data_IF_019513310131
#
_entry.id   IF_019513310131
#
_cell.length_a   1.000
_cell.length_b   1.000
_cell.length_c   1.000
_cell.angle_alpha   90.00
_cell.angle_beta   90.00
_cell.angle_gamma   90.00
#
_symmetry.space_group_name_H-M   'P 1'
#
loop_
_entity.id
_entity.type
_entity.pdbx_description
1 polymer ?
#
# COMPACT_ATOMS: atom_id res chain seq x y z
N UNK A 1 -22.70 -23.16 20.70
CA UNK A 1 -21.41 -22.75 19.90
C UNK A 1 -22.08 -22.41 18.41
N UNK A 2 -22.85 -21.34 17.93
CA UNK A 2 -23.02 -20.63 16.80
C UNK A 2 -22.41 -19.39 16.68
N UNK A 3 -22.36 -18.60 17.42
CA UNK A 3 -21.90 -17.15 17.84
C UNK A 3 -19.81 -17.28 17.84
N UNK A 4 -19.50 -18.24 17.96
CA UNK A 4 -18.26 -18.31 17.92
C UNK A 4 -17.52 -18.68 16.43
N UNK A 5 -18.55 -19.64 15.49
CA UNK A 5 -18.29 -19.41 13.98
C UNK A 5 -18.60 -18.46 13.35
N UNK A 6 -19.43 -17.98 13.91
CA UNK A 6 -19.97 -16.34 13.25
C UNK A 6 -18.44 -15.45 13.60
N UNK A 7 -17.83 -15.39 14.63
CA UNK A 7 -16.83 -14.42 15.06
C UNK A 7 -15.49 -15.20 14.25
N UNK A 8 -15.03 -16.35 14.26
CA UNK A 8 -14.06 -17.11 12.98
C UNK A 8 -14.23 -16.79 11.98
N UNK A 9 -15.59 -16.69 11.27
CA UNK A 9 -15.64 -16.45 10.03
C UNK A 9 -15.07 -14.47 9.17
N UNK A 10 -15.60 -13.68 10.17
CA UNK A 10 -15.79 -12.53 10.16
C UNK A 10 -14.38 -12.23 10.17
N UNK A 11 -13.41 -12.84 11.45
CA UNK A 11 -11.85 -12.28 11.62
C UNK A 11 -11.03 -13.02 9.97
N UNK A 12 -11.12 -14.47 10.05
CA UNK A 12 -10.54 -15.22 8.62
C UNK A 12 -10.86 -14.32 7.47
N UNK A 13 -11.62 -14.17 7.03
CA UNK A 13 -11.80 -13.49 5.84
C UNK A 13 -11.17 -11.79 5.57
N UNK A 14 -11.34 -11.37 7.27
CA UNK A 14 -9.86 -10.02 6.83
C UNK A 14 -9.03 -10.53 6.85
N UNK A 15 -7.96 -11.54 6.75
CA UNK A 15 -7.03 -11.96 7.12
C UNK A 15 -6.59 -12.83 5.42
N UNK A 16 -7.25 -12.99 5.04
CA UNK A 16 -7.02 -13.80 3.69
C UNK A 16 -6.57 -12.67 2.57
N UNK A 17 -7.45 -11.85 2.92
CA UNK A 17 -7.71 -10.78 1.33
C UNK A 17 -6.52 -9.36 2.68
N UNK A 18 -5.07 -9.97 2.29
CA UNK A 18 -3.84 -8.70 2.59
C UNK A 18 -3.73 -8.06 1.11
N UNK A 19 -4.94 -7.47 0.64
CA UNK A 19 -4.74 -6.57 -0.30
C UNK A 19 -3.45 -5.96 -0.86
N UNK A 20 -2.64 -6.49 -1.90
CA UNK A 20 -1.52 -5.39 -2.58
C UNK A 20 -1.92 -4.48 -2.85
N UNK A 21 -1.14 -3.66 -2.67
CA UNK A 21 -0.92 -1.94 -3.14
C UNK A 21 0.31 -2.35 -4.17
N UNK A 22 -0.13 -1.68 -5.78
CA UNK A 22 0.90 -1.93 -6.49
C UNK A 22 1.37 -0.27 -7.00
N UNK A 23 2.45 -0.23 -6.44
CA UNK A 23 2.65 1.75 -6.35
C UNK A 23 3.67 2.14 -7.53
N UNK A 24 3.37 3.51 -7.85
CA UNK A 24 4.12 3.42 -9.31
C UNK A 24 4.72 5.16 -9.04
N UNK A 25 5.92 5.09 -9.32
CA UNK A 25 6.39 6.61 -9.06
C UNK A 25 6.19 7.58 -10.18
N UNK A 26 5.30 8.54 -10.52
CA UNK A 26 4.75 9.07 -11.51
C UNK A 26 5.14 10.60 -11.89
N UNK A 27 5.52 11.30 -10.19
CA UNK A 27 5.95 12.58 -10.46
C UNK A 27 7.25 13.01 -9.82
N UNK A 28 8.30 13.24 -10.26
CA UNK A 28 9.35 13.67 -9.65
C UNK A 28 9.73 14.28 -8.53
N UNK A 29 10.47 13.97 -7.56
CA UNK A 29 10.50 14.13 -5.75
C UNK A 29 11.28 16.03 -6.26
N UNK A 30 12.36 15.77 -6.94
CA UNK A 30 12.35 17.44 -7.22
C UNK A 30 11.81 18.85 -6.72
N UNK A 31 12.10 19.34 -6.06
CA UNK A 31 11.29 20.67 -5.43
C UNK A 31 10.63 20.57 -4.24
N UNK A 32 10.30 18.97 -3.91
CA UNK A 32 9.36 18.89 -2.92
C UNK A 32 10.26 18.87 -1.75
N UNK A 33 9.64 18.84 -0.61
CA UNK A 33 9.79 18.97 0.61
C UNK A 33 10.39 17.54 1.34
N UNK A 34 12.01 17.21 2.02
CA UNK A 34 13.06 16.66 2.39
C UNK A 34 12.45 15.40 2.98
N UNK A 35 11.61 15.30 4.09
CA UNK A 35 10.17 14.43 4.65
C UNK A 35 9.61 13.70 3.34
N UNK A 36 8.99 13.90 2.40
CA UNK A 36 8.67 13.80 1.25
C UNK A 36 9.36 12.90 0.37
N UNK A 37 10.65 12.92 -0.01
CA UNK A 37 11.82 12.54 -0.24
C UNK A 37 12.06 11.34 0.17
N UNK A 38 12.14 11.54 1.57
CA UNK A 38 12.43 10.18 2.87
C UNK A 38 11.35 9.31 2.38
N UNK A 39 10.53 9.74 2.19
CA UNK A 39 8.68 8.77 2.30
C UNK A 39 8.69 7.89 0.94
N UNK A 40 9.40 8.46 -0.19
CA UNK A 40 9.93 8.12 -1.53
C UNK A 40 10.53 6.83 -1.11
N UNK A 41 11.76 7.05 -0.63
CA UNK A 41 13.04 6.49 -0.38
C UNK A 41 12.79 5.19 0.65
N UNK A 42 12.21 5.20 1.47
CA UNK A 42 11.48 4.19 2.58
C UNK A 42 10.24 3.01 1.96
N UNK A 43 9.50 4.04 1.01
CA UNK A 43 8.86 3.38 0.41
C UNK A 43 9.43 2.24 -0.94
N UNK A 44 11.06 2.56 -1.08
CA UNK A 44 11.50 1.60 -1.98
C UNK A 44 11.78 1.90 -3.26
N UNK A 45 10.93 3.26 -3.41
CA UNK A 45 11.16 3.71 -5.21
C UNK A 45 12.67 4.79 -5.21
N UNK A 46 13.22 3.92 -5.94
CA UNK A 46 14.94 4.61 -6.26
C UNK A 46 14.82 5.20 -7.53
N UNK A 47 13.83 4.86 -8.69
CA UNK A 47 13.67 5.60 -10.17
C UNK A 47 12.39 6.07 -10.20
N UNK A 48 12.51 7.47 -11.40
CA UNK A 48 10.92 7.39 -11.63
C UNK A 48 10.68 6.44 -12.50
N UNK A 49 9.04 6.23 -12.43
CA UNK A 49 8.31 5.19 -13.12
C UNK A 49 8.39 3.61 -12.56
N UNK A 50 9.49 3.60 -12.07
CA UNK A 50 9.60 1.99 -10.76
C UNK A 50 8.18 1.83 -10.06
N UNK A 51 7.96 0.49 -10.41
CA UNK A 51 6.40 0.43 -9.74
C UNK A 51 7.26 -0.88 -8.87
N UNK A 52 6.98 -0.58 -7.48
CA UNK A 52 6.66 -1.67 -6.04
C UNK A 52 5.37 -2.01 -5.76
N UNK A 53 5.48 -3.54 -5.17
CA UNK A 53 4.02 -4.40 -4.48
C UNK A 53 4.43 -4.41 -3.48
N UNK A 54 3.34 -3.67 -2.39
CA UNK A 54 4.01 -3.73 -0.94
C UNK A 54 2.26 -4.07 -0.54
N UNK A 55 2.05 -4.74 0.69
CA UNK A 55 0.77 -5.12 1.49
C UNK A 55 0.42 -4.01 2.08
N UNK A 56 -1.05 -4.40 2.09
CA UNK A 56 -1.84 -3.18 2.58
C UNK A 56 -1.65 -3.34 4.12
N UNK A 57 -1.01 -2.42 4.32
CA UNK A 57 -1.35 -1.55 5.73
C UNK A 57 -1.06 -0.59 6.17
N UNK A 58 -2.46 0.19 7.41
CA UNK A 58 -2.44 1.43 8.22
C UNK A 58 -1.31 2.31 8.19
N UNK A 59 0.29 2.18 8.14
CA UNK A 59 1.55 2.73 7.89
C UNK A 59 1.77 2.88 6.15
N UNK A 60 1.48 2.07 6.20
CA UNK A 60 1.71 2.21 4.54
C UNK A 60 1.08 3.13 3.59
N UNK A 61 -0.46 3.01 3.88
CA UNK A 61 -1.58 3.94 3.57
C UNK A 61 -1.14 5.13 4.32
N UNK A 62 -0.89 5.83 5.37
CA UNK A 62 -0.58 7.20 5.76
C UNK A 62 0.89 7.48 5.03
N UNK A 63 1.92 6.91 5.07
CA UNK A 63 3.12 6.60 4.12
C UNK A 63 2.44 7.52 1.98
N UNK A 64 1.53 6.31 1.47
CA UNK A 64 0.93 6.88 0.50
C UNK A 64 0.37 8.26 0.48
N UNK A 65 -0.72 8.35 1.20
CA UNK A 65 -1.33 9.31 1.35
C UNK A 65 -0.59 10.68 1.66
N UNK A 66 0.31 10.95 2.31
CA UNK A 66 1.51 12.12 2.50
C UNK A 66 2.06 12.10 0.73
N UNK A 67 2.50 11.50 0.39
CA UNK A 67 2.97 11.34 -1.32
C UNK A 67 1.98 11.05 -2.29
N UNK A 68 0.56 11.70 -2.26
CA UNK A 68 0.07 10.54 -2.83
C UNK A 68 -0.09 11.58 -4.50
N UNK A 69 0.17 12.60 -4.56
CA UNK A 69 0.60 13.55 -5.44
C UNK A 69 1.98 13.14 -6.24
N UNK A 70 2.48 12.32 -6.14
CA UNK A 70 3.75 11.92 -6.43
C UNK A 70 3.74 10.62 -7.14
N UNK A 71 3.09 9.82 -6.88
CA UNK A 71 2.68 8.48 -7.19
C UNK A 71 1.06 8.17 -7.70
N UNK A 72 0.89 6.99 -8.40
CA UNK A 72 0.18 6.23 -8.81
C UNK A 72 -0.21 4.66 -7.97
N UNK A 73 -1.56 4.76 -7.80
CA UNK A 73 -2.02 3.23 -6.58
C UNK A 73 -2.50 2.44 -7.12
N UNK A 74 -2.18 1.07 -7.54
CA UNK A 74 -3.28 0.24 -7.71
C UNK A 74 -3.47 -1.06 -6.96
N UNK A 75 -5.00 -1.22 -6.65
CA UNK A 75 -5.33 -2.14 -5.37
C UNK A 75 -4.82 -3.57 -6.90
N UNK A 76 -4.20 -4.54 -6.36
CA UNK A 76 -4.47 -6.46 -6.77
C UNK A 76 -4.95 -6.98 -5.60
N UNK A 77 -6.40 -7.43 -6.22
CA UNK A 77 -7.03 -8.60 -5.54
C UNK A 77 -6.67 -9.42 -5.54
N UNK A 78 -6.54 -10.19 -4.30
CA UNK A 78 -5.83 -11.57 -3.96
C UNK A 78 -6.66 -12.33 -4.44
N UNK A 79 -6.94 -12.79 -5.76
CA UNK A 79 -7.35 -13.80 -6.63
C UNK A 79 -6.45 -15.28 -6.11
N UNK A 80 -7.23 -15.55 -4.42
CA UNK A 80 -7.18 -17.40 -4.31
C UNK A 80 -6.75 -17.65 -5.89
N UNK A 81 -5.63 -18.26 -5.81
CA UNK A 81 -5.17 -19.99 -6.61
C UNK A 81 -5.23 -20.91 -5.40
#
# INVERSE_FOLDING_TARGET
>A
MKLLQRLKKTRRLRMMMMARLKIRWDRSQIGYPEDQRRTIRALGLRRLHQTIERDDSPTIRGMLHKVRHLISVEILEGGTK
#
